data_IF_866071979455
#
_entry.id   IF_866071979455
#
_cell.length_a   1.000
_cell.length_b   1.000
_cell.length_c   1.000
_cell.angle_alpha   90.00
_cell.angle_beta   90.00
_cell.angle_gamma   90.00
#
_symmetry.space_group_name_H-M   'P 1'
#
loop_
_entity.id
_entity.type
_entity.pdbx_description
1 polymer ?
#
# COMPACT_ATOMS: atom_id res chain seq x y z
N UNK A 1 -4.74 -5.68 -24.86
CA UNK A 1 -5.29 -6.80 -24.29
C UNK A 1 -4.99 -5.99 -22.67
N UNK A 2 -6.08 -7.45 -22.47
CA UNK A 2 -6.56 -7.35 -20.67
C UNK A 2 -5.26 -8.02 -20.69
N UNK A 3 -4.35 -8.04 -19.80
CA UNK A 3 -3.37 -8.45 -18.95
C UNK A 3 -3.76 -9.48 -17.97
N UNK A 4 -5.42 -9.27 -17.61
CA UNK A 4 -6.03 -10.53 -16.64
C UNK A 4 -6.47 -11.69 -17.70
N UNK A 5 -6.58 -11.40 -19.00
CA UNK A 5 -6.94 -12.16 -19.69
C UNK A 5 -6.25 -13.41 -20.22
N UNK A 6 -4.82 -12.53 -20.49
CA UNK A 6 -3.36 -12.93 -20.92
C UNK A 6 -2.91 -13.85 -19.91
N UNK A 7 -3.34 -13.19 -18.28
CA UNK A 7 -2.63 -14.58 -17.68
C UNK A 7 -3.39 -15.78 -17.26
N UNK A 8 -4.59 -15.63 -17.42
CA UNK A 8 -5.19 -16.86 -17.62
C UNK A 8 -4.96 -18.03 -18.76
N UNK A 9 -4.47 -17.21 -19.84
CA UNK A 9 -3.81 -18.11 -21.05
C UNK A 9 -2.80 -18.85 -20.97
N UNK A 10 -1.56 -18.37 -19.81
CA UNK A 10 -0.29 -18.95 -19.04
C UNK A 10 -0.34 -20.03 -18.10
N UNK A 11 -0.66 -21.28 -18.41
CA UNK A 11 -0.63 -22.47 -17.66
C UNK A 11 0.38 -21.89 -16.69
N UNK A 12 0.02 -22.35 -15.51
CA UNK A 12 0.94 -21.71 -14.43
C UNK A 12 0.96 -20.14 -13.65
N UNK A 13 0.44 -19.28 -14.31
CA UNK A 13 0.47 -17.96 -13.89
C UNK A 13 -1.22 -18.28 -12.95
N UNK A 14 -1.04 -18.53 -12.07
CA UNK A 14 -2.22 -17.89 -10.84
C UNK A 14 -2.98 -16.30 -10.90
N UNK A 15 -3.44 -16.58 -11.92
CA UNK A 15 -4.15 -14.81 -11.82
C UNK A 15 -5.18 -15.07 -10.72
N UNK A 16 -4.82 -14.57 -9.60
CA UNK A 16 -6.31 -14.01 -8.63
C UNK A 16 -6.81 -13.28 -9.21
N UNK A 17 -8.51 -13.77 -9.70
CA UNK A 17 -9.73 -13.53 -9.71
C UNK A 17 -10.25 -12.12 -8.91
N UNK A 18 -9.47 -12.34 -7.43
CA UNK A 18 -9.92 -11.71 -5.99
C UNK A 18 -9.36 -10.07 -5.97
N UNK A 19 -8.62 -9.93 -6.83
CA UNK A 19 -7.53 -8.89 -7.31
C UNK A 19 -8.32 -7.48 -7.46
N UNK A 20 -8.36 -6.58 -6.61
CA UNK A 20 -8.84 -5.33 -6.35
C UNK A 20 -8.77 -4.58 -7.72
N UNK A 21 -9.29 -3.56 -8.46
CA UNK A 21 -8.48 -2.48 -9.27
C UNK A 21 -7.13 -2.02 -8.79
N UNK A 22 -6.78 -2.11 -10.11
CA UNK A 22 -5.32 -1.20 -10.15
C UNK A 22 -4.79 0.03 -10.01
N UNK A 23 -4.23 0.55 -8.80
CA UNK A 23 -4.46 2.16 -8.60
C UNK A 23 -3.54 2.83 -9.64
N UNK A 24 -2.76 1.69 -10.32
CA UNK A 24 -1.78 3.10 -11.36
C UNK A 24 -2.74 2.57 -12.57
N UNK A 25 -3.63 1.72 -13.03
CA UNK A 25 -4.56 1.63 -14.58
C UNK A 25 -6.23 2.48 -14.06
N UNK A 26 -6.51 1.89 -12.74
CA UNK A 26 -8.08 2.18 -12.50
C UNK A 26 -8.16 3.59 -11.17
N UNK A 27 -7.10 4.53 -10.94
CA UNK A 27 -7.15 4.75 -9.75
C UNK A 27 -8.81 5.25 -9.19
N UNK A 28 -9.65 5.67 -10.13
CA UNK A 28 -10.88 6.10 -9.63
C UNK A 28 -11.96 5.24 -8.97
N UNK A 29 -11.97 3.81 -9.64
CA UNK A 29 -12.45 2.60 -8.96
C UNK A 29 -11.13 2.11 -7.95
N UNK A 30 -10.48 2.26 -7.78
CA UNK A 30 -9.69 2.02 -6.61
C UNK A 30 -9.79 2.99 -5.85
N UNK A 31 -9.77 4.25 -5.60
CA UNK A 31 -9.92 4.94 -4.76
C UNK A 31 -11.75 4.53 -3.91
N UNK A 32 -12.61 4.63 -4.56
CA UNK A 32 -13.96 4.12 -4.65
C UNK A 32 -14.32 3.09 -4.11
N UNK A 33 -13.12 1.92 -4.28
CA UNK A 33 -13.81 0.94 -3.52
C UNK A 33 -12.78 0.57 -2.29
N UNK A 34 -11.84 1.50 -2.17
CA UNK A 34 -11.18 1.56 -0.41
C UNK A 34 -12.11 2.02 0.21
N UNK A 35 -12.63 3.91 -0.12
CA UNK A 35 -13.31 4.45 0.29
C UNK A 35 -14.96 4.01 0.48
N UNK A 36 -15.37 3.60 -0.02
CA UNK A 36 -16.70 2.54 0.26
C UNK A 36 -16.94 1.42 0.82
N UNK A 37 -15.54 0.68 2.05
CA UNK A 37 -15.54 -0.45 2.21
C UNK A 37 -14.82 -0.17 3.22
N UNK A 38 -14.29 0.92 4.04
CA UNK A 38 -13.49 1.02 5.11
C UNK A 38 -14.15 -0.03 6.19
N UNK A 39 -15.52 0.84 6.28
CA UNK A 39 -16.43 -0.98 7.35
C UNK A 39 -16.13 -2.20 7.69
N UNK A 40 -15.60 -2.37 6.51
CA UNK A 40 -15.00 -3.92 6.40
C UNK A 40 -14.14 -4.31 7.15
N UNK A 41 -14.32 -5.52 7.82
CA UNK A 41 -13.15 -5.86 9.54
C UNK A 41 -11.71 -6.35 8.72
N UNK A 42 -11.58 -5.91 7.60
CA UNK A 42 -10.35 -6.32 7.02
C UNK A 42 -9.22 -4.56 7.15
N UNK A 43 -10.28 -3.68 7.57
CA UNK A 43 -9.66 -2.76 7.98
C UNK A 43 -9.46 -1.75 9.13
N UNK A 44 -9.95 -2.79 10.18
CA UNK A 44 -9.54 -2.38 11.37
C UNK A 44 -8.27 -3.14 11.60
N UNK A 45 -7.62 -4.06 10.89
CA UNK A 45 -5.94 -4.64 10.90
C UNK A 45 -5.37 -3.42 10.80
N UNK A 46 -3.63 -2.95 10.95
CA UNK A 46 -2.49 -1.96 11.14
C UNK A 46 -2.56 -2.33 9.67
N UNK A 47 -2.29 -0.69 9.78
CA UNK A 47 -2.65 -0.24 7.60
C UNK A 47 -0.97 -0.80 7.53
N UNK A 48 -0.18 -1.45 7.86
CA UNK A 48 1.17 -1.63 7.11
C UNK A 48 0.92 -3.09 6.06
N UNK A 49 0.19 -3.56 7.21
CA UNK A 49 -0.31 -5.18 7.33
C UNK A 49 -1.41 -5.33 5.74
N UNK A 50 -2.57 -4.57 5.65
CA UNK A 50 -3.90 -3.74 4.98
C UNK A 50 -3.05 -3.90 3.84
N UNK A 51 -2.09 -2.82 3.34
CA UNK A 51 -1.20 -2.35 2.35
C UNK A 51 -0.82 -3.53 1.24
N UNK A 52 -0.86 -4.91 1.85
CA UNK A 52 0.15 -5.79 1.42
C UNK A 52 -1.36 -6.85 0.52
N UNK A 53 -2.75 -6.31 0.75
CA UNK A 53 -3.93 -7.35 0.79
C UNK A 53 -4.17 -6.85 -0.92
N UNK A 54 -3.86 -7.98 -1.77
CA UNK A 54 -4.52 -7.48 -3.07
C UNK A 54 -5.53 -7.13 -3.62
N UNK A 55 -6.69 -7.82 -2.89
CA UNK A 55 -7.65 -7.82 -2.87
C UNK A 55 -8.35 -6.31 -3.23
N UNK A 56 -7.27 -5.51 -2.11
CA UNK A 56 -7.72 -3.85 -1.62
C UNK A 56 -6.77 -2.74 -2.37
N UNK A 57 -5.42 -3.61 -2.27
CA UNK A 57 -4.30 -2.89 -2.99
C UNK A 57 -3.08 -3.27 -3.76
N UNK A 58 -4.05 -3.23 -5.08
CA UNK A 58 -3.74 -4.73 -6.21
C UNK A 58 -2.52 -4.32 -6.70
N UNK A 59 -1.50 -5.00 -6.08
CA UNK A 59 0.36 -4.43 -6.92
C UNK A 59 0.97 -4.05 -6.17
N UNK A 60 0.44 -3.62 -4.65
CA UNK A 60 1.40 -2.56 -3.69
C UNK A 60 2.38 -3.95 -3.10
N UNK A 61 3.21 -4.42 -3.46
CA UNK A 61 4.20 -5.02 -2.42
C UNK A 61 4.84 -4.52 -1.49
N UNK A 62 6.07 -5.13 -0.93
CA UNK A 62 6.77 -4.95 0.14
C UNK A 62 7.48 -3.68 0.57
N UNK A 63 8.05 -3.25 -0.63
CA UNK A 63 9.21 -2.30 -0.25
C UNK A 63 8.31 -0.78 -1.03
N UNK A 64 6.93 -0.75 -1.90
CA UNK A 64 6.36 -0.42 -1.73
C UNK A 64 5.35 0.60 -0.85
N UNK A 65 5.14 -0.67 -0.17
CA UNK A 65 4.12 0.06 0.98
C UNK A 65 5.42 0.66 2.12
N UNK A 66 6.38 0.05 2.23
CA UNK A 66 7.27 1.06 3.55
C UNK A 66 7.43 3.03 2.74
N UNK A 67 7.83 2.77 1.26
CA UNK A 67 7.89 3.95 0.87
C UNK A 67 6.51 4.74 0.50
N UNK A 68 5.38 4.68 0.65
CA UNK A 68 4.42 4.98 0.43
C UNK A 68 3.76 5.37 2.08
N UNK A 69 4.52 4.71 2.84
CA UNK A 69 3.46 5.27 3.85
C UNK A 69 4.61 6.07 4.90
N UNK A 70 6.16 6.02 4.31
CA UNK A 70 7.17 7.12 4.86
C UNK A 70 7.06 8.24 3.94
N UNK A 71 6.28 7.81 2.67
CA UNK A 71 6.47 9.38 1.81
C UNK A 71 5.10 9.86 2.13
N UNK A 72 3.93 9.59 3.25
CA UNK A 72 2.83 9.55 3.72
C UNK A 72 2.98 10.55 4.98
N UNK A 73 4.09 10.42 5.63
CA UNK A 73 4.66 11.48 6.61
C UNK A 73 4.08 11.24 7.84
N UNK A 74 2.64 11.43 7.97
CA UNK A 74 1.98 11.27 9.04
C UNK A 74 1.04 10.28 9.16
N UNK A 75 1.12 9.41 8.42
CA UNK A 75 0.44 8.10 8.59
C UNK A 75 1.20 7.12 9.57
N UNK A 76 0.58 6.59 10.72
CA UNK A 76 1.37 5.53 11.73
C UNK A 76 0.48 4.59 10.80
N UNK A 77 1.47 3.88 11.13
CA UNK A 77 1.44 1.93 10.31
C UNK A 77 1.10 1.09 11.13
N UNK A 78 0.86 1.31 12.41
CA UNK A 78 0.72 0.19 13.26
C UNK A 78 -1.18 0.71 14.00
N UNK A 79 -1.34 1.48 13.39
CA UNK A 79 -3.14 1.88 13.32
C UNK A 79 -4.01 1.16 12.24
N UNK A 80 -5.02 1.40 12.67
CA UNK A 80 -6.49 0.74 12.14
C UNK A 80 -5.88 1.20 10.60
N UNK A 81 -6.21 1.01 9.81
CA UNK A 81 -6.31 1.12 8.17
C UNK A 81 -7.63 1.96 7.97
N UNK A 82 -8.50 1.66 8.69
CA UNK A 82 -10.07 2.63 8.58
C UNK A 82 -9.75 3.86 9.12
N UNK A 83 -9.00 4.21 10.25
CA UNK A 83 -9.13 5.21 10.53
C UNK A 83 -7.72 6.21 9.99
N UNK A 84 -6.33 5.63 9.91
CA UNK A 84 -5.71 5.96 8.98
C UNK A 84 -5.64 6.72 7.49
N UNK A 85 -6.41 5.72 6.62
CA UNK A 85 -7.14 6.30 5.46
C UNK A 85 -8.45 7.17 5.59
N UNK A 86 -8.93 7.15 6.26
CA UNK A 86 -10.40 7.65 6.59
C UNK A 86 -9.63 9.36 6.93
N UNK A 87 -8.52 9.60 7.91
CA UNK A 87 -7.80 10.79 8.29
C UNK A 87 -6.68 11.58 7.18
N UNK A 88 -6.05 10.45 6.91
CA UNK A 88 -5.55 10.46 5.38
C UNK A 88 -5.95 10.28 4.36
N UNK A 89 -6.80 10.76 3.50
CA UNK A 89 -6.90 10.16 2.19
C UNK A 89 -6.08 9.92 0.88
N UNK A 90 -4.98 11.25 1.00
CA UNK A 90 -3.78 10.77 0.51
C UNK A 90 -3.18 10.08 0.14
N UNK A 91 -2.95 8.92 0.78
CA UNK A 91 -2.21 7.46 0.92
C UNK A 91 -2.86 7.03 -0.25
N UNK A 92 -4.02 7.32 -0.91
CA UNK A 92 -4.42 6.36 -1.69
C UNK A 92 -4.01 6.68 -3.30
N UNK A 93 -3.85 7.84 -3.19
CA UNK A 93 -2.95 8.74 -4.21
C UNK A 93 -1.89 8.03 -4.13
N UNK A 94 -0.75 8.49 -3.14
CA UNK A 94 0.49 7.62 -3.31
C UNK A 94 0.56 6.55 -3.78
N UNK A 95 -0.69 5.50 -3.24
CA UNK A 95 -0.57 4.24 -3.82
C UNK A 95 -0.91 3.96 -5.35
N UNK A 96 -1.13 5.41 -6.62
CA UNK A 96 -1.31 5.26 -7.52
C UNK A 96 0.54 6.05 -7.88
N UNK A 97 0.66 7.22 -7.44
CA UNK A 97 2.11 7.81 -8.23
C UNK A 97 3.23 6.89 -7.59
N UNK A 98 3.22 6.39 -6.22
CA UNK A 98 4.37 5.87 -6.23
C UNK A 98 4.93 4.33 -7.03
N UNK A 99 4.00 3.68 -6.71
CA UNK A 99 4.26 2.39 -8.48
C UNK A 99 5.20 3.23 -9.57
N UNK A 100 4.14 4.41 -9.40
CA UNK A 100 4.30 4.91 -11.05
C UNK A 100 5.87 5.44 -11.18
N UNK A 101 6.11 6.20 -9.86
CA UNK A 101 7.58 6.75 -10.28
C UNK A 101 8.30 5.44 -9.42
N UNK A 102 8.10 4.30 -9.03
CA UNK A 102 9.27 3.36 -9.37
C UNK A 102 9.62 2.74 -10.96
N UNK A 103 8.28 2.31 -11.00
CA UNK A 103 8.27 2.32 -12.76
C UNK A 103 9.11 2.88 -13.47
N UNK A 104 8.98 4.36 -13.42
CA UNK A 104 10.00 5.20 -14.01
C UNK A 104 10.97 4.99 -13.91
N UNK A 105 11.68 4.74 -12.52
CA UNK A 105 12.89 4.39 -12.51
C UNK A 105 13.50 3.33 -12.57
N UNK A 106 12.67 1.82 -13.19
CA UNK A 106 12.88 0.77 -13.47
C UNK A 106 12.91 -0.33 -12.32
N UNK A 107 11.77 0.27 -11.54
CA UNK A 107 11.31 -0.58 -10.51
C UNK A 107 10.49 -1.99 -11.12
N UNK A 108 10.52 -3.01 -10.71
CA UNK A 108 9.84 -4.24 -11.71
C UNK A 108 10.84 -5.46 -11.97
N UNK A 109 10.86 -6.34 -12.41
CA UNK A 109 11.43 -7.34 -12.74
C UNK A 109 11.08 -7.73 -14.06
N UNK A 110 11.24 -7.15 -15.09
CA UNK A 110 11.24 -7.53 -16.38
C UNK A 110 13.12 -7.73 -16.53
N UNK A 111 12.79 -9.14 -16.83
CA UNK A 111 14.04 -9.59 -17.03
C UNK A 111 14.70 -9.64 -18.24
N UNK A 112 15.68 -9.74 -18.36
CA UNK A 112 16.29 -8.84 -19.24
C UNK A 112 16.40 -7.53 -19.71
N UNK A 113 15.62 -6.78 -19.05
CA UNK A 113 15.64 -5.11 -19.09
C UNK A 113 16.86 -4.30 -18.40
N UNK A 114 17.41 -3.21 -19.17
CA UNK A 114 18.40 -2.49 -19.19
C UNK A 114 18.12 -1.52 -18.87
N UNK A 115 18.19 -1.41 -17.48
CA UNK A 115 17.50 0.04 -16.53
C UNK A 115 18.32 1.49 -16.99
N UNK A 116 17.31 2.11 -18.04
CA UNK A 116 17.89 3.53 -18.44
C UNK A 116 18.80 4.86 -17.20
N UNK A 117 18.71 4.69 -16.11
CA UNK A 117 18.84 4.73 -15.02
C UNK A 117 19.98 4.75 -14.16
N UNK A 118 20.29 3.27 -14.55
CA UNK A 118 21.82 2.62 -13.73
C UNK A 118 20.81 1.77 -13.29
N UNK A 119 22.05 0.77 -13.09
CA UNK A 119 21.57 -0.52 -11.96
C UNK A 119 21.46 0.04 -10.40
N UNK A 120 21.66 0.89 -9.86
CA UNK A 120 21.45 1.15 -8.87
C UNK A 120 20.27 1.93 -8.51
N UNK A 121 19.31 2.56 -9.76
CA UNK A 121 18.69 4.00 -9.41
C UNK A 121 17.36 3.57 -8.52
N UNK A 122 17.16 2.60 -8.37
CA UNK A 122 15.97 2.32 -7.37
C UNK A 122 16.30 2.53 -6.34
N UNK A 123 17.69 2.14 -5.79
CA UNK A 123 18.22 1.98 -4.46
C UNK A 123 18.81 3.12 -3.82
N UNK A 124 19.06 3.81 -5.38
CA UNK A 124 20.20 5.59 -4.91
C UNK A 124 18.96 6.84 -5.19
N UNK A 125 17.58 6.43 -5.75
CA UNK A 125 16.91 7.00 -6.28
C UNK A 125 15.24 7.31 -5.72
N UNK A 126 15.15 6.40 -5.90
CA UNK A 126 13.57 6.10 -5.37
C UNK A 126 13.51 5.36 -3.72
N UNK A 127 14.24 4.31 -3.04
CA UNK A 127 14.41 3.89 -1.74
C UNK A 127 14.98 4.87 -0.96
N UNK A 128 14.12 5.76 -0.90
CA UNK A 128 14.42 6.79 0.88
C UNK A 128 14.14 5.60 2.04
N UNK A 129 13.35 4.75 2.22
CA UNK A 129 12.65 3.68 3.12
C UNK A 129 13.58 2.61 3.46
N UNK A 130 13.12 1.90 2.36
CA UNK A 130 13.12 0.49 2.28
C UNK A 130 14.79 -0.33 1.84
N UNK A 131 15.22 -0.59 2.80
CA UNK A 131 16.66 -1.07 2.70
C UNK A 131 17.44 -0.05 3.75
N UNK A 132 17.18 0.76 4.05
CA UNK A 132 18.04 2.16 4.51
C UNK A 132 18.02 1.82 6.40
N UNK A 133 19.18 1.86 6.47
CA UNK A 133 20.22 1.42 7.25
C UNK A 133 19.70 2.19 8.93
N UNK A 134 18.84 3.23 8.75
CA UNK A 134 18.17 4.65 9.49
C UNK A 134 16.87 4.23 9.90
N UNK A 135 16.33 3.44 9.18
CA UNK A 135 14.46 2.78 9.47
C UNK A 135 15.11 1.69 10.54
N UNK A 136 13.96 2.06 10.51
CA UNK A 136 13.46 0.36 11.86
C UNK A 136 12.38 -0.48 11.03
N UNK A 137 12.68 -1.68 11.15
CA UNK A 137 12.23 -2.84 10.99
C UNK A 137 11.16 -3.52 12.05
N UNK A 138 9.79 -4.46 11.50
CA UNK A 138 9.39 -5.54 12.08
C UNK A 138 8.87 -6.23 11.23
N UNK A 139 8.32 -7.68 11.82
CA UNK A 139 8.31 -8.93 10.78
C UNK A 139 6.33 -8.70 11.21
N UNK A 140 6.49 -8.74 9.67
CA UNK A 140 4.68 -8.72 9.28
C UNK A 140 4.16 -10.04 9.94
N UNK A 141 2.47 -10.51 10.02
CA UNK A 141 1.78 -11.68 10.47
C UNK A 141 2.04 -13.04 9.22
N UNK A 142 3.41 -12.63 7.83
CA UNK A 142 3.53 -13.42 6.70
C UNK A 142 4.66 -13.48 7.13
N UNK A 143 5.46 -13.22 7.63
CA UNK A 143 6.87 -13.19 8.05
C UNK A 143 7.69 -12.24 6.79
N UNK A 144 7.18 -11.16 6.31
CA UNK A 144 8.00 -10.36 5.57
C UNK A 144 8.41 -9.32 6.50
N UNK A 145 9.86 -8.73 6.00
CA UNK A 145 10.57 -7.41 6.84
C UNK A 145 9.75 -6.39 6.39
N UNK A 146 9.14 -5.35 6.76
CA UNK A 146 8.14 -3.84 7.24
C UNK A 146 9.73 -2.86 7.52
N UNK A 147 9.81 -2.03 6.60
CA UNK A 147 10.91 -0.95 7.06
C UNK A 147 10.15 0.44 7.37
N UNK A 148 10.07 0.93 8.44
CA UNK A 148 9.35 2.10 8.93
C UNK A 148 10.41 3.07 9.77
N UNK A 149 9.91 4.34 9.92
CA UNK A 149 10.22 5.67 10.24
C UNK A 149 10.72 5.01 11.81
N UNK A 150 11.59 5.55 12.59
CA UNK A 150 11.77 5.15 13.92
C UNK A 150 10.95 5.83 14.95
N UNK A 151 10.22 7.31 14.13
CA UNK A 151 9.19 7.93 14.82
C UNK A 151 7.74 7.17 15.54
N UNK A 152 7.63 6.05 15.01
CA UNK A 152 6.55 5.29 15.21
C UNK A 152 6.36 4.29 15.87
N UNK A 153 7.85 4.37 16.23
CA UNK A 153 8.04 3.48 17.63
C UNK A 153 7.59 3.84 19.21
N UNK A 154 7.14 5.11 19.22
CA UNK A 154 6.18 5.61 20.40
C UNK A 154 5.33 4.74 20.65
N UNK A 155 5.24 4.25 21.95
CA UNK A 155 4.14 3.26 22.61
C UNK A 155 2.85 4.01 23.24
N UNK A 156 2.81 5.40 23.37
CA UNK A 156 2.21 6.44 24.02
C UNK A 156 0.63 6.42 23.70
N UNK A 157 0.45 6.26 21.72
CA UNK A 157 -0.62 6.50 20.93
C UNK A 157 -1.39 5.71 20.38
N UNK A 158 -0.76 4.18 20.79
CA UNK A 158 -1.75 3.11 20.70
C UNK A 158 -2.87 2.28 21.76
N UNK A 159 -2.71 2.87 22.99
CA UNK A 159 -3.38 2.46 23.64
C UNK A 159 -4.50 3.38 24.12
N UNK A 160 -4.57 4.31 23.57
CA UNK A 160 -5.84 5.53 23.13
C UNK A 160 -7.08 4.44 22.27
N UNK A 161 -6.48 3.64 21.46
CA UNK A 161 -6.91 3.10 20.16
C UNK A 161 -8.03 1.92 20.49
N UNK A 162 -7.80 1.72 22.33
CA UNK A 162 -8.69 0.14 22.57
C UNK A 162 -10.33 0.21 22.51
N UNK A 163 -10.58 1.87 22.62
CA UNK A 163 -11.77 2.54 22.78
C UNK A 163 -12.20 3.32 21.82
N UNK A 164 -11.38 2.99 20.13
CA UNK A 164 -11.77 3.66 18.95
C UNK A 164 -12.94 3.33 18.32
N UNK A 165 -14.11 3.75 18.27
CA UNK A 165 -15.27 3.38 17.65
C UNK A 165 -14.65 3.54 16.03
N UNK A 166 -14.50 2.26 15.49
CA UNK A 166 -14.48 1.88 14.17
C UNK A 166 -15.55 2.88 13.15
N UNK A 167 -16.50 3.27 13.59
CA UNK A 167 -17.81 3.35 12.51
C UNK A 167 -18.20 4.96 12.71
N UNK A 168 -17.35 5.16 13.82
CA UNK A 168 -17.74 7.02 14.28
C UNK A 168 -16.86 7.52 13.38
N UNK A 169 -16.87 8.31 12.52
CA UNK A 169 -16.39 9.47 11.81
C UNK A 169 -15.65 8.64 10.81
N UNK A 170 -16.05 7.36 10.64
CA UNK A 170 -15.92 7.10 8.90
C UNK A 170 -16.70 8.14 8.04
N UNK A 171 -16.38 8.42 6.74
CA UNK A 171 -17.39 8.29 5.74
C UNK A 171 -18.72 7.40 5.43
N UNK A 172 -19.66 7.83 5.05
CA UNK A 172 -20.51 6.83 4.68
C UNK A 172 -20.24 6.07 3.71
N UNK A 173 -20.27 5.21 3.01
CA UNK A 173 -20.24 4.65 2.23
C UNK A 173 -20.95 4.96 0.60
N UNK A 174 -21.95 5.77 0.74
CA UNK A 174 -22.55 6.44 -0.05
C UNK A 174 -21.89 7.67 -0.46
N UNK A 175 -21.35 8.37 -0.06
CA UNK A 175 -20.89 9.79 -0.21
C UNK A 175 -19.65 9.71 -1.08
N UNK A 176 -19.02 8.86 -1.73
CA UNK A 176 -18.32 8.80 -2.74
C UNK A 176 -19.12 8.30 -4.08
N UNK A 177 -19.99 7.62 -3.76
CA UNK A 177 -20.89 6.45 -5.03
C UNK A 177 -21.84 7.62 -5.87
N UNK A 178 -22.21 8.94 -5.55
CA UNK A 178 -22.85 10.19 -6.35
C UNK A 178 -22.10 10.02 -7.38
#
# INVERSE_FOLDING_TARGET
VDVRRFGKWTQGLSWNEDRGPDPTTEPREFFLNIMTNLTKRTFRKPLYEVLMDQKWFNGIGNYLRAEIIFRAGDVDPFLPAAQQIAKYPKILELCTDIPMLAYAKGGGSIKDWDNPFGENAMQEKFMLCYGNKTMETRIDSKKRRFWYDPKWNVPAHRDDLKDWDYYSGLPSPTAYTS
#
